data_IF_859692099612
#
_entry.id   IF_859692099612
#
_cell.length_a   1.000
_cell.length_b   1.000
_cell.length_c   1.000
_cell.angle_alpha   90.00
_cell.angle_beta   90.00
_cell.angle_gamma   90.00
#
_symmetry.space_group_name_H-M   'P 1'
#
loop_
_entity.id
_entity.type
_entity.pdbx_description
1 polymer ?
#
# COMPACT_ATOMS: atom_id res chain seq x y z
N UNK A 1 -2.32 -12.43 0.32
CA UNK A 1 -1.64 -12.85 1.48
C UNK A 1 -2.08 -14.40 1.66
N UNK A 2 -0.93 -14.61 2.66
CA UNK A 2 -0.38 -16.09 2.78
C UNK A 2 -2.02 -16.27 3.60
N UNK A 3 -2.46 -17.77 3.73
CA UNK A 3 -2.99 -18.73 3.84
C UNK A 3 -2.56 -18.99 5.62
N UNK A 4 -1.38 -18.90 5.74
CA UNK A 4 -0.83 -18.62 7.03
C UNK A 4 -1.57 -17.11 7.98
N UNK A 5 -1.95 -16.20 7.21
CA UNK A 5 -2.25 -14.92 8.24
C UNK A 5 -2.96 -15.06 9.30
N UNK A 6 -3.46 -14.67 10.24
CA UNK A 6 -4.99 -14.50 10.90
C UNK A 6 -5.87 -14.20 10.07
N UNK A 7 -7.15 -15.07 10.02
CA UNK A 7 -8.24 -14.79 9.62
C UNK A 7 -8.84 -13.02 8.95
N UNK A 8 -9.08 -12.61 10.66
CA UNK A 8 -9.30 -11.13 10.95
C UNK A 8 -8.08 -9.89 9.66
N UNK A 9 -7.19 -10.25 9.45
CA UNK A 9 -6.60 -9.35 8.56
C UNK A 9 -6.70 -10.63 7.08
N UNK A 10 -6.82 -11.93 6.84
CA UNK A 10 -7.64 -11.99 5.88
C UNK A 10 -8.92 -11.44 5.50
N UNK A 11 -9.91 -10.96 6.35
CA UNK A 11 -10.90 -10.38 6.11
C UNK A 11 -10.82 -9.22 6.01
N UNK A 12 -9.82 -8.24 6.82
CA UNK A 12 -9.40 -6.57 6.05
C UNK A 12 -8.88 -7.01 4.76
N UNK A 13 -8.57 -7.40 4.27
CA UNK A 13 -7.71 -7.65 2.94
C UNK A 13 -9.00 -8.13 2.05
N UNK A 14 -10.03 -8.93 2.49
CA UNK A 14 -10.61 -9.10 1.52
C UNK A 14 -12.01 -7.75 1.06
N UNK A 15 -11.68 -6.92 2.54
CA UNK A 15 -12.43 -5.77 2.07
C UNK A 15 -11.94 -4.66 1.49
N UNK A 16 -10.66 -4.59 1.61
CA UNK A 16 -9.68 -3.08 1.03
C UNK A 16 -9.30 -3.88 -0.60
N UNK A 17 -9.71 -5.13 -0.79
CA UNK A 17 -9.42 -5.55 -2.42
C UNK A 17 -10.62 -4.90 -3.27
N UNK A 18 -11.68 -5.83 -2.65
CA UNK A 18 -13.36 -5.28 -2.85
C UNK A 18 -13.47 -4.20 -3.17
N UNK A 19 -13.20 -3.04 -1.94
CA UNK A 19 -13.32 -1.03 -2.40
C UNK A 19 -12.29 -0.79 -3.19
N UNK A 20 -11.20 -1.25 -3.41
CA UNK A 20 -10.29 -1.07 -4.22
C UNK A 20 -10.84 -1.41 -5.79
N UNK A 21 -11.33 -2.31 -5.69
CA UNK A 21 -11.88 -3.00 -7.23
C UNK A 21 -13.29 -1.83 -7.76
N UNK A 22 -13.90 -1.47 -6.38
CA UNK A 22 -15.81 -0.68 -6.40
C UNK A 22 -14.62 0.61 -7.22
N UNK A 23 -13.81 1.60 -6.73
CA UNK A 23 -13.54 2.88 -6.91
C UNK A 23 -12.79 2.67 -8.14
N UNK A 24 -12.65 1.78 -8.89
CA UNK A 24 -12.21 1.39 -10.22
C UNK A 24 -12.98 1.07 -11.26
N UNK A 25 -14.32 1.77 -11.22
CA UNK A 25 -15.20 1.30 -12.35
C UNK A 25 -15.22 2.18 -12.85
N UNK A 26 -14.86 1.82 -14.43
CA UNK A 26 -14.99 2.38 -15.69
C UNK A 26 -16.35 2.61 -16.19
N UNK A 27 -17.24 3.55 -16.61
CA UNK A 27 -18.04 3.69 -17.35
C UNK A 27 -17.75 3.52 -18.71
N UNK A 28 -18.32 2.27 -19.71
CA UNK A 28 -18.26 2.74 -21.25
C UNK A 28 -17.32 1.62 -21.51
N UNK A 29 -16.44 1.18 -20.58
CA UNK A 29 -15.69 -0.18 -21.14
C UNK A 29 -16.50 -1.37 -20.58
N UNK A 30 -15.73 -2.93 -21.51
CA UNK A 30 -16.56 -4.35 -21.24
C UNK A 30 -16.04 -4.67 -19.93
N UNK A 31 -15.04 -3.92 -19.56
CA UNK A 31 -14.86 -4.26 -18.13
C UNK A 31 -14.13 -3.55 -16.92
N UNK A 32 -13.90 -3.34 -15.36
CA UNK A 32 -13.76 -2.19 -15.05
C UNK A 32 -12.37 -2.12 -14.57
N UNK A 33 -11.94 -3.47 -14.00
CA UNK A 33 -10.24 -3.87 -13.76
C UNK A 33 -9.65 -5.41 -14.89
N UNK A 34 -8.38 -5.29 -14.86
CA UNK A 34 -7.45 -6.28 -15.68
C UNK A 34 -7.02 -7.16 -14.67
N UNK A 35 -6.65 -8.26 -14.51
CA UNK A 35 -6.02 -9.21 -13.54
C UNK A 35 -4.43 -8.86 -13.46
N UNK A 36 -4.20 -7.49 -14.24
CA UNK A 36 -2.93 -7.61 -13.98
C UNK A 36 -2.55 -6.85 -13.03
N UNK A 37 -0.82 -6.62 -12.85
CA UNK A 37 -0.52 -6.01 -11.94
C UNK A 37 -0.45 -4.53 -12.02
N UNK A 38 -0.93 -4.15 -12.54
CA UNK A 38 -1.59 -2.51 -12.95
C UNK A 38 -2.90 -2.17 -11.89
N UNK A 39 -3.47 -3.00 -11.82
CA UNK A 39 -4.54 -3.54 -10.65
C UNK A 39 -4.31 -4.30 -9.41
N UNK A 40 -4.62 -5.43 -9.17
CA UNK A 40 -4.73 -6.43 -8.00
C UNK A 40 -3.70 -7.58 -8.63
N UNK A 41 -3.16 -7.65 -9.43
CA UNK A 41 -3.03 -8.95 -10.37
C UNK A 41 -3.59 -10.25 -9.44
N UNK A 42 -4.29 -10.31 -9.78
CA UNK A 42 -5.47 -11.87 -9.73
C UNK A 42 -4.93 -12.91 -10.32
N UNK A 43 -4.61 -13.70 -9.39
CA UNK A 43 -4.08 -15.04 -9.59
C UNK A 43 -5.09 -16.49 -10.07
N UNK A 44 -6.25 -16.24 -9.55
CA UNK A 44 -7.54 -17.18 -9.62
C UNK A 44 -7.34 -17.91 -8.55
N UNK A 45 -8.53 -18.81 -7.88
CA UNK A 45 -8.49 -19.69 -6.72
C UNK A 45 -7.14 -20.77 -7.18
N UNK A 46 -6.63 -20.99 -5.99
CA UNK A 46 -6.10 -22.06 -5.97
C UNK A 46 -6.85 -23.23 -4.53
N UNK A 47 -6.44 -24.29 -4.82
CA UNK A 47 -6.68 -25.44 -3.68
C UNK A 47 -5.60 -25.17 -2.30
N UNK A 48 -6.25 -25.14 -0.83
CA UNK A 48 -4.89 -25.15 -0.14
C UNK A 48 -5.38 -23.20 0.63
N UNK A 49 -6.69 -22.77 0.07
CA UNK A 49 -6.68 -21.06 0.20
C UNK A 49 -7.95 -20.82 0.62
N UNK A 50 -8.91 -22.51 1.86
CA UNK A 50 -9.95 -22.31 2.24
C UNK A 50 -10.06 -21.29 3.29
N UNK A 51 -8.97 -20.57 4.00
CA UNK A 51 -9.19 -19.77 5.38
C UNK A 51 -9.52 -18.18 4.45
N UNK A 52 -8.95 -18.33 3.30
CA UNK A 52 -8.92 -17.06 2.47
C UNK A 52 -10.09 -16.95 2.30
N UNK A 53 -10.82 -17.65 1.13
CA UNK A 53 -12.50 -18.25 1.03
C UNK A 53 -13.20 -17.58 2.20
N UNK A 54 -12.90 -18.24 3.07
CA UNK A 54 -13.97 -17.89 4.45
C UNK A 54 -13.58 -16.41 4.59
N UNK A 55 -12.55 -16.10 4.34
CA UNK A 55 -12.66 -14.32 4.77
C UNK A 55 -13.70 -13.70 3.82
N UNK A 56 -13.49 -13.85 2.25
CA UNK A 56 -13.79 -13.47 1.28
C UNK A 56 -15.78 -14.06 1.72
N UNK A 57 -16.13 -14.55 2.01
CA UNK A 57 -17.48 -15.13 2.16
C UNK A 57 -18.20 -14.51 3.42
N UNK A 58 -17.25 -14.76 4.77
CA UNK A 58 -17.78 -14.13 5.65
C UNK A 58 -17.82 -12.14 5.81
N UNK A 59 -16.83 -11.79 4.47
CA UNK A 59 -17.13 -10.52 4.53
C UNK A 59 -18.64 -10.40 3.20
N UNK A 60 -18.88 -11.13 2.41
CA UNK A 60 -19.62 -10.48 1.56
C UNK A 60 -20.19 -9.25 1.29
N UNK A 61 -20.11 -8.49 0.33
CA UNK A 61 -20.90 -7.22 0.29
C UNK A 61 -20.25 -5.95 1.16
N UNK A 62 -19.68 -6.10 2.14
CA UNK A 62 -18.66 -4.94 2.89
C UNK A 62 -17.68 -4.18 2.36
N UNK A 63 -17.75 -3.01 2.12
CA UNK A 63 -16.89 -2.16 1.55
C UNK A 63 -16.32 -0.90 2.32
N UNK A 64 -15.63 -0.15 2.16
CA UNK A 64 -15.34 0.68 2.91
C UNK A 64 -15.78 2.06 2.25
N UNK A 65 -16.56 3.28 3.20
CA UNK A 65 -16.98 4.27 2.89
C UNK A 65 -16.33 5.39 3.65
N UNK A 66 -16.37 6.49 3.15
CA UNK A 66 -15.73 7.74 4.08
C UNK A 66 -16.69 8.89 3.28
N UNK A 67 -17.82 9.44 4.39
CA UNK A 67 -18.59 10.56 3.89
C UNK A 67 -19.68 9.87 2.96
N UNK A 68 -19.94 8.86 3.21
CA UNK A 68 -20.94 7.81 1.65
C UNK A 68 -20.34 7.90 0.55
N UNK A 69 -18.49 8.35 0.40
CA UNK A 69 -17.52 8.35 -0.75
C UNK A 69 -17.20 7.24 -0.75
N UNK A 70 -16.42 6.17 -2.13
CA UNK A 70 -15.76 4.66 -1.79
C UNK A 70 -14.52 5.28 -2.17
N UNK A 71 -13.10 5.37 -1.37
CA UNK A 71 -12.08 5.56 -1.29
C UNK A 71 -11.51 4.75 -2.50
N UNK A 72 -10.25 4.59 -3.08
CA UNK A 72 -9.67 3.78 -3.49
C UNK A 72 -8.70 3.13 -2.20
N UNK A 73 -9.35 2.15 -1.55
CA UNK A 73 -7.95 1.41 -0.85
C UNK A 73 -7.17 1.14 -1.01
N UNK A 74 -5.88 1.27 -1.03
CA UNK A 74 -4.60 1.50 -1.26
C UNK A 74 -4.41 0.26 -0.10
N UNK A 75 -3.56 -0.79 -0.46
CA UNK A 75 -2.54 -1.55 0.49
C UNK A 75 -1.14 -2.27 0.04
N UNK A 76 -0.67 -2.07 0.58
CA UNK A 76 0.58 -2.99 0.39
C UNK A 76 1.06 -3.92 1.43
N UNK A 77 2.53 -4.53 0.66
CA UNK A 77 3.57 -5.50 2.27
C UNK A 77 3.76 -4.56 3.56
N UNK A 78 4.26 -3.27 3.70
CA UNK A 78 4.87 -2.24 4.06
C UNK A 78 4.58 -1.04 4.10
N UNK A 79 4.69 0.00 4.89
CA UNK A 79 4.42 1.14 4.56
C UNK A 79 5.68 2.20 5.01
N UNK A 80 6.88 1.33 5.08
CA UNK A 80 8.08 1.57 5.74
C UNK A 80 8.07 2.54 7.10
N UNK A 81 6.77 2.55 8.18
CA UNK A 81 6.88 3.06 9.32
C UNK A 81 5.65 3.99 9.45
N UNK A 82 5.60 4.69 7.96
CA UNK A 82 4.44 5.80 7.82
C UNK A 82 3.77 5.53 6.86
N UNK A 83 2.50 6.25 6.71
CA UNK A 83 1.18 5.94 5.66
C UNK A 83 1.48 7.30 4.51
N UNK A 84 1.47 6.88 3.42
CA UNK A 84 0.99 8.03 2.44
C UNK A 84 -0.21 8.29 2.36
N UNK A 85 -0.34 10.13 1.39
CA UNK A 85 -1.37 10.40 0.87
C UNK A 85 -1.24 10.04 -0.60
N UNK A 86 -2.50 9.32 -1.66
CA UNK A 86 -2.37 9.62 -2.38
C UNK A 86 -1.61 10.38 -3.52
N UNK A 87 -1.40 11.75 -3.11
CA UNK A 87 -0.50 12.51 -4.31
C UNK A 87 0.38 12.10 -3.89
N UNK A 88 1.42 11.75 -3.10
CA UNK A 88 2.70 11.17 -2.70
C UNK A 88 3.10 10.72 -3.42
N UNK A 89 2.42 9.32 -4.02
CA UNK A 89 2.64 8.06 -4.58
C UNK A 89 2.30 8.00 -5.93
N UNK A 90 1.01 8.46 -6.18
CA UNK A 90 0.25 8.15 -7.82
C UNK A 90 -0.17 9.53 -7.95
N UNK A 91 -0.27 10.73 -7.80
CA UNK A 91 -0.41 11.87 -8.20
C UNK A 91 -1.98 12.26 -8.29
N UNK A 92 -2.57 11.42 -7.60
CA UNK A 92 -4.13 11.49 -7.03
C UNK A 92 -4.85 12.82 -6.39
N UNK A 93 -4.22 13.68 -6.06
CA UNK A 93 -4.49 14.79 -5.35
C UNK A 93 -6.26 14.73 -4.84
N UNK A 94 -7.09 14.39 -5.30
CA UNK A 94 -8.38 15.03 -5.32
C UNK A 94 -8.80 13.80 -4.39
N UNK A 95 -7.96 12.76 -3.96
CA UNK A 95 -8.10 11.62 -2.77
C UNK A 95 -7.89 11.63 -1.67
N UNK A 96 -6.84 13.17 -1.65
CA UNK A 96 -6.27 13.01 -0.23
C UNK A 96 -7.28 13.70 0.88
N UNK A 97 -8.28 14.15 0.56
CA UNK A 97 -9.24 14.44 1.94
C UNK A 97 -9.81 13.18 2.65
N UNK A 98 -9.95 12.22 1.75
CA UNK A 98 -10.34 10.52 1.97
C UNK A 98 -9.06 10.04 3.11
N UNK A 99 -8.04 10.21 3.67
CA UNK A 99 -6.85 9.82 3.54
C UNK A 99 -6.44 10.90 5.00
N UNK A 100 -5.61 10.02 5.53
CA UNK A 100 -4.65 10.44 7.13
C UNK A 100 -3.28 9.80 6.83
N UNK A 101 -2.50 10.74 7.20
CA UNK A 101 -0.88 10.24 7.35
C UNK A 101 -0.97 9.91 8.82
N UNK A 102 -0.66 8.40 8.97
CA UNK A 102 -0.54 8.26 10.55
C UNK A 102 1.08 7.67 9.95
N UNK A 103 2.03 7.10 11.66
CA UNK A 103 2.96 6.26 12.35
C UNK A 103 2.49 5.13 11.98
N UNK A 104 3.00 4.34 11.55
CA UNK A 104 2.52 2.53 11.63
C UNK A 104 4.16 2.03 12.77
N UNK A 105 3.77 1.76 14.06
CA UNK A 105 4.90 1.68 14.94
C UNK A 105 5.17 -0.13 14.39
N UNK A 106 4.42 -0.90 13.85
CA UNK A 106 4.16 -2.33 13.45
C UNK A 106 5.45 -2.64 12.79
N UNK A 107 5.56 -1.77 11.62
CA UNK A 107 6.20 -1.74 10.36
C UNK A 107 7.87 -1.23 11.04
N UNK A 108 8.08 -0.98 12.15
CA UNK A 108 9.31 -0.70 12.71
C UNK A 108 9.84 -1.65 13.40
N UNK A 109 8.81 -3.03 13.55
CA UNK A 109 9.46 -3.97 14.45
C UNK A 109 10.67 -4.86 13.40
N UNK A 110 11.89 -4.90 14.22
CA UNK A 110 13.55 -5.78 13.14
C UNK A 110 13.30 -7.24 12.75
N UNK A 111 11.73 -8.16 13.42
CA UNK A 111 11.42 -9.23 13.19
C UNK A 111 10.56 -9.17 11.62
N UNK A 112 10.47 -8.15 11.01
CA UNK A 112 9.35 -8.29 9.54
C UNK A 112 10.90 -7.72 8.98
N UNK A 113 10.83 -8.93 7.96
CA UNK A 113 11.84 -8.60 7.13
C UNK A 113 11.87 -7.83 5.53
N UNK A 114 10.21 -7.49 5.46
CA UNK A 114 9.74 -6.61 4.59
C UNK A 114 10.02 -5.08 5.00
N UNK A 115 10.32 -4.67 6.44
CA UNK A 115 10.80 -3.26 6.72
C UNK A 115 11.98 -3.28 6.39
N UNK A 116 12.82 -4.42 6.57
CA UNK A 116 14.74 -4.11 6.43
C UNK A 116 15.05 -3.84 5.31
N UNK A 117 14.66 -2.58 4.64
CA UNK A 117 15.40 -1.86 3.53
C UNK A 117 16.75 -1.21 3.82
N UNK A 118 17.97 -1.70 4.55
CA UNK A 118 19.33 -1.23 4.13
C UNK A 118 19.72 -0.47 2.99
N UNK A 119 19.26 0.67 2.96
CA UNK A 119 19.87 1.62 1.58
C UNK A 119 21.46 1.78 1.79
N UNK A 120 22.01 0.90 2.01
CA UNK A 120 23.98 0.89 1.91
C UNK A 120 24.32 2.18 0.44
N UNK A 121 24.29 2.82 0.94
CA UNK A 121 25.14 4.11 -0.21
C UNK A 121 26.20 4.28 -0.03
N UNK A 122 27.30 3.12 -0.90
CA UNK A 122 28.86 3.16 -0.58
C UNK A 122 29.17 4.70 -2.04
N UNK A 123 29.41 5.54 -0.63
CA UNK A 123 29.94 7.33 -1.68
C UNK A 123 30.89 7.29 -2.92
N UNK A 124 31.70 6.52 -3.14
CA UNK A 124 32.66 6.13 -3.97
C UNK A 124 32.41 6.69 -5.42
N UNK A 125 31.25 6.59 -5.62
CA UNK A 125 30.70 6.96 -7.21
C UNK A 125 29.99 8.14 -7.07
N UNK A 126 29.57 8.79 -6.19
CA UNK A 126 29.28 9.79 -6.22
C UNK A 126 29.58 11.12 -5.77
N UNK A 127 30.82 11.05 -5.44
CA UNK A 127 31.77 12.06 -4.80
C UNK A 127 31.81 13.52 -5.98
N UNK A 128 31.55 12.99 -7.24
CA UNK A 128 31.70 14.40 -8.37
C UNK A 128 30.14 14.99 -8.73
N UNK A 129 29.21 14.51 -7.56
CA UNK A 129 27.64 15.05 -8.05
C UNK A 129 27.33 16.43 -7.06
N UNK A 130 27.80 17.82 -7.02
CA UNK A 130 27.40 18.31 -6.04
C UNK A 130 26.23 18.67 -5.89
N UNK A 131 25.21 19.02 -6.95
CA UNK A 131 23.65 18.74 -6.41
C UNK A 131 23.20 17.71 -5.99
N UNK A 132 23.75 16.38 -6.04
CA UNK A 132 23.29 15.45 -5.49
C UNK A 132 23.56 15.69 -4.16
N UNK A 133 24.63 15.81 -3.76
CA UNK A 133 25.21 16.17 -2.35
C UNK A 133 24.78 17.21 -1.55
N UNK A 134 24.41 18.06 -2.17
CA UNK A 134 23.71 19.71 -1.90
C UNK A 134 22.47 18.58 -1.19
N UNK A 135 21.37 18.24 -2.21
CA UNK A 135 20.26 17.72 -1.90
C UNK A 135 20.26 16.33 -0.80
N UNK A 136 21.41 15.99 -0.63
CA UNK A 136 21.29 14.89 0.56
C UNK A 136 21.39 15.46 1.97
N UNK A 137 22.90 16.52 2.09
CA UNK A 137 22.80 17.03 3.38
C UNK A 137 21.29 18.19 3.74
N UNK A 138 20.61 18.64 2.52
CA UNK A 138 19.98 18.94 2.83
C UNK A 138 18.28 18.21 3.66
N UNK A 139 18.23 17.04 2.91
CA UNK A 139 17.54 16.08 3.34
C UNK A 139 18.33 15.39 5.07
N UNK A 140 19.59 15.27 5.21
CA UNK A 140 19.58 14.54 6.42
C UNK A 140 19.56 15.81 7.64
N UNK A 141 19.70 16.83 7.13
CA UNK A 141 19.82 18.36 8.42
C UNK A 141 18.00 17.88 8.86
N UNK A 142 17.00 17.68 8.03
CA UNK A 142 15.37 17.76 8.21
C UNK A 142 15.38 16.18 9.25
N UNK A 143 15.79 15.78 8.63
CA UNK A 143 16.11 14.26 9.89
C UNK A 143 16.75 14.22 10.95
N UNK A 144 17.88 14.56 11.24
CA UNK A 144 18.43 14.35 12.57
C UNK A 144 18.40 15.96 13.54
N UNK A 145 17.71 16.79 12.80
CA UNK A 145 17.73 18.32 13.56
C UNK A 145 18.92 18.87 13.95
N UNK A 146 18.67 20.24 13.61
CA UNK A 146 19.91 20.91 13.66
C UNK A 146 20.74 21.47 14.96
#
# INVERSE_FOLDING_TARGET
MSESCPIESLKCQAVASRTYAFGFTMPGDDYDITDSFNYQGYRGYKPGYEKCMRACVETTGVILSVDNEIPLAFYGATNGGETALPSHLFGYDSLDPLYEIRLDDIDFYESNPACRQNLEITYGEISDNEAFNALLRKEAKKIVGS
#
